data_IF_588042611252
#
_entry.id   IF_588042611252
#
_cell.length_a   1.000
_cell.length_b   1.000
_cell.length_c   1.000
_cell.angle_alpha   90.00
_cell.angle_beta   90.00
_cell.angle_gamma   90.00
#
_symmetry.space_group_name_H-M   'P 1'
#
loop_
_entity.id
_entity.type
_entity.pdbx_description
1 polymer ?
#
# COMPACT_ATOMS: atom_id res chain seq x y z
N UNK A 1 25.98 32.17 -37.98
CA UNK A 1 25.79 30.42 -37.06
C UNK A 1 25.46 30.15 -36.38
N UNK A 2 23.84 30.24 -36.67
CA UNK A 2 22.99 30.31 -35.26
C UNK A 2 22.91 28.45 -35.05
N UNK A 3 22.87 28.26 -33.57
CA UNK A 3 22.64 26.68 -33.49
C UNK A 3 21.59 26.97 -32.84
N UNK A 4 20.73 26.35 -33.71
CA UNK A 4 19.62 25.65 -32.64
C UNK A 4 19.62 24.47 -31.58
N UNK A 5 18.63 24.63 -30.73
CA UNK A 5 18.54 23.70 -30.02
C UNK A 5 17.73 22.25 -30.25
N UNK A 6 18.91 21.26 -30.19
CA UNK A 6 18.06 20.26 -30.30
C UNK A 6 16.73 19.70 -29.24
N UNK A 7 15.70 19.77 -30.03
CA UNK A 7 14.41 19.01 -29.24
C UNK A 7 14.71 17.85 -28.95
N UNK A 8 14.60 17.41 -27.53
CA UNK A 8 14.71 16.21 -26.73
C UNK A 8 13.59 15.94 -27.03
N UNK A 9 13.39 14.60 -27.89
CA UNK A 9 12.10 13.63 -27.94
C UNK A 9 11.55 13.25 -26.50
N UNK A 10 10.50 13.03 -26.29
CA UNK A 10 9.77 12.16 -25.00
C UNK A 10 10.58 10.46 -25.34
N UNK A 11 11.21 10.41 -23.95
CA UNK A 11 11.13 8.78 -24.00
C UNK A 11 10.29 8.23 -24.24
N UNK A 12 10.70 7.32 -25.41
CA UNK A 12 9.85 6.16 -25.95
C UNK A 12 9.51 5.57 -24.55
N UNK A 13 8.16 4.94 -23.92
CA UNK A 13 7.80 4.26 -23.00
C UNK A 13 7.51 3.32 -23.73
N UNK A 14 8.46 2.21 -23.76
CA UNK A 14 8.53 1.14 -24.75
C UNK A 14 7.34 0.33 -23.67
N UNK A 15 6.34 0.35 -24.69
CA UNK A 15 5.06 -0.32 -23.84
C UNK A 15 5.32 -2.12 -24.77
N UNK A 16 5.92 -3.02 -24.15
CA UNK A 16 5.89 -4.19 -24.45
C UNK A 16 4.80 -4.75 -24.07
N UNK A 17 3.83 -4.58 -25.67
CA UNK A 17 2.45 -5.00 -25.38
C UNK A 17 2.76 -6.33 -26.19
N UNK A 18 1.84 -7.39 -25.91
CA UNK A 18 1.91 -8.77 -26.66
C UNK A 18 0.86 -8.74 -27.44
N UNK A 19 1.08 -8.82 -28.97
CA UNK A 19 0.00 -9.48 -29.93
C UNK A 19 -0.87 -10.28 -30.02
N UNK A 20 -2.00 -10.01 -29.57
CA UNK A 20 -3.10 -11.90 -29.49
C UNK A 20 -3.75 -12.06 -30.96
N UNK A 21 -3.52 -11.94 -31.63
CA UNK A 21 -3.68 -11.99 -33.52
C UNK A 21 -2.66 -12.00 -34.06
N UNK A 22 -2.10 -12.43 -34.81
CA UNK A 22 -1.13 -12.60 -36.02
C UNK A 22 -1.75 -11.13 -37.01
N UNK A 23 -1.01 -10.36 -36.89
CA UNK A 23 -0.96 -9.20 -38.33
C UNK A 23 0.18 -9.51 -39.63
N UNK A 24 -0.59 -9.56 -40.77
CA UNK A 24 0.00 -9.32 -42.25
C UNK A 24 0.31 -8.03 -42.54
N UNK A 25 1.46 -7.95 -43.18
CA UNK A 25 1.74 -6.62 -43.99
C UNK A 25 0.79 -5.72 -44.28
N UNK A 26 0.87 -5.03 -43.94
CA UNK A 26 -0.49 -3.79 -44.36
C UNK A 26 -1.51 -3.93 -43.38
N UNK A 27 -1.77 -4.60 -42.91
CA UNK A 27 -3.25 -4.00 -41.58
C UNK A 27 -2.65 -3.26 -40.75
N UNK A 28 -3.99 -2.52 -40.67
CA UNK A 28 -4.05 -1.46 -39.46
C UNK A 28 -3.59 -2.22 -37.97
N UNK A 29 -2.81 -1.32 -37.34
CA UNK A 29 -2.85 -1.55 -35.72
C UNK A 29 -3.78 -1.05 -35.45
N UNK A 30 -4.68 -2.33 -34.47
CA UNK A 30 -5.99 -1.12 -33.65
C UNK A 30 -5.36 -1.63 -32.16
N UNK A 31 -5.51 -1.05 -31.63
CA UNK A 31 -5.59 -1.22 -29.96
C UNK A 31 -6.05 -2.39 -29.23
N UNK A 32 -7.44 -2.90 -30.13
CA UNK A 32 -7.70 -4.20 -29.76
C UNK A 32 -6.59 -5.57 -30.49
N UNK A 33 -5.51 -5.38 -30.85
CA UNK A 33 -4.65 -6.57 -31.09
C UNK A 33 -3.84 -6.54 -30.25
N UNK A 34 -3.64 -5.75 -29.07
CA UNK A 34 -2.73 -5.94 -28.34
C UNK A 34 -3.84 -6.39 -27.25
N UNK A 35 -2.80 -7.58 -26.45
CA UNK A 35 -3.26 -7.67 -25.33
C UNK A 35 -3.98 -6.71 -24.06
N UNK A 36 -5.10 -6.58 -23.98
CA UNK A 36 -5.44 -5.32 -23.17
C UNK A 36 -4.42 -5.68 -21.61
N UNK A 37 -4.34 -4.40 -21.58
CA UNK A 37 -3.34 -4.09 -20.12
C UNK A 37 -4.31 -4.86 -18.74
N UNK A 38 -5.48 -5.21 -19.14
CA UNK A 38 -6.90 -5.90 -18.56
C UNK A 38 -6.28 -7.12 -17.29
N UNK A 39 -5.18 -7.71 -18.23
CA UNK A 39 -4.79 -9.21 -17.34
C UNK A 39 -3.13 -8.44 -17.57
N UNK A 40 -3.07 -7.30 -16.93
CA UNK A 40 -1.28 -6.98 -16.58
C UNK A 40 -1.11 -8.47 -15.59
N UNK A 41 -0.10 -9.04 -15.75
CA UNK A 41 -0.19 -10.20 -14.93
C UNK A 41 1.01 -9.39 -13.14
N UNK A 42 0.41 -10.27 -12.42
CA UNK A 42 0.52 -8.93 -10.94
C UNK A 42 2.30 -8.97 -11.15
N UNK A 43 3.08 -9.87 -11.77
CA UNK A 43 4.92 -9.99 -11.78
C UNK A 43 5.12 -8.71 -12.86
N UNK A 44 4.49 -8.09 -13.44
CA UNK A 44 4.59 -7.05 -14.01
C UNK A 44 4.64 -5.75 -13.05
N UNK A 45 3.82 -5.57 -12.23
CA UNK A 45 3.80 -4.69 -11.24
C UNK A 45 4.57 -4.53 -10.04
N UNK A 46 5.03 -5.73 -10.04
CA UNK A 46 6.35 -5.83 -8.82
C UNK A 46 7.66 -5.50 -9.42
N UNK A 47 8.10 -4.13 -8.50
CA UNK A 47 9.33 -3.47 -8.86
C UNK A 47 10.66 -4.29 -8.83
N UNK A 48 11.67 -4.09 -9.93
CA UNK A 48 13.06 -4.67 -9.33
C UNK A 48 13.55 -4.96 -7.75
N UNK A 49 13.62 -6.12 -7.85
CA UNK A 49 14.09 -6.33 -6.28
C UNK A 49 12.78 -6.54 -5.19
N UNK A 50 11.94 -6.30 -5.46
CA UNK A 50 10.01 -6.27 -4.67
C UNK A 50 10.07 -7.91 -4.82
N UNK A 51 9.04 -8.21 -3.87
CA UNK A 51 8.01 -9.16 -4.02
C UNK A 51 7.21 -8.85 -4.14
N UNK A 52 5.96 -9.67 -4.26
CA UNK A 52 4.54 -9.46 -4.04
C UNK A 52 4.16 -10.29 -2.99
N UNK A 53 3.75 -9.94 -1.80
CA UNK A 53 3.57 -11.57 -0.42
C UNK A 53 2.01 -10.94 -0.46
N UNK A 54 1.44 -12.27 -0.11
CA UNK A 54 0.08 -12.19 0.32
C UNK A 54 -0.33 -12.43 1.87
N UNK A 55 -1.23 -11.21 2.52
CA UNK A 55 -1.76 -11.48 3.83
C UNK A 55 -3.31 -12.08 4.23
N UNK A 56 -3.10 -13.14 4.52
CA UNK A 56 -4.49 -12.80 4.70
C UNK A 56 -5.15 -11.85 5.57
N UNK A 57 -6.86 -11.96 5.07
CA UNK A 57 -7.45 -10.15 6.20
C UNK A 57 -8.44 -10.81 5.65
N UNK A 58 -9.24 -10.16 7.19
CA UNK A 58 -10.60 -9.82 7.72
C UNK A 58 -10.83 -8.33 7.29
N UNK A 59 -12.61 -8.66 7.32
CA UNK A 59 -13.01 -7.29 7.09
C UNK A 59 -12.54 -6.25 8.10
N UNK A 60 -12.39 -6.89 9.32
CA UNK A 60 -12.14 -5.90 10.11
C UNK A 60 -10.55 -5.39 10.71
N UNK A 61 -10.04 -6.31 9.90
CA UNK A 61 -8.36 -6.06 9.78
C UNK A 61 -7.96 -5.30 8.69
N UNK A 62 -8.76 -5.38 7.58
CA UNK A 62 -8.56 -4.55 6.46
C UNK A 62 -9.38 -3.06 5.97
N UNK A 63 -9.35 -2.29 7.22
CA UNK A 63 -10.34 -1.10 7.26
C UNK A 63 -11.51 -1.16 6.46
N UNK A 64 -12.46 -2.04 6.82
CA UNK A 64 -13.76 -2.66 6.26
C UNK A 64 -13.58 -2.55 4.58
N UNK A 65 -13.02 -2.94 4.05
CA UNK A 65 -12.74 -3.49 2.99
C UNK A 65 -12.06 -2.31 1.87
N UNK A 66 -12.05 -0.67 2.75
CA UNK A 66 -11.61 -0.04 2.04
C UNK A 66 -10.31 0.35 1.47
N UNK A 67 -9.70 -0.69 1.64
CA UNK A 67 -8.06 -0.82 1.25
C UNK A 67 -8.22 -1.21 -0.61
N UNK A 68 -7.18 -0.48 -1.51
CA UNK A 68 -7.92 -0.67 -2.46
C UNK A 68 -6.29 -0.93 -3.60
N UNK A 69 -5.93 -1.34 -4.50
CA UNK A 69 -4.63 -1.45 -5.44
C UNK A 69 -3.81 -0.20 -5.56
N UNK A 70 -2.91 0.02 -5.72
CA UNK A 70 -2.17 1.30 -5.73
C UNK A 70 -1.74 2.21 -3.92
N UNK A 71 -2.79 2.00 -2.98
CA UNK A 71 -2.67 2.63 -2.03
C UNK A 71 -1.73 1.99 -1.08
N UNK A 72 -0.85 2.92 0.29
CA UNK A 72 -0.15 2.99 0.80
C UNK A 72 -0.46 2.58 2.28
N UNK A 73 -0.14 1.27 2.86
CA UNK A 73 -0.23 0.75 4.30
C UNK A 73 0.55 0.63 5.06
N UNK A 74 0.12 0.70 6.67
CA UNK A 74 0.89 -0.14 7.63
C UNK A 74 0.65 -0.94 7.93
N UNK A 75 1.47 -1.86 8.37
CA UNK A 75 0.96 -3.41 8.52
C UNK A 75 1.50 -3.64 10.15
N UNK A 76 0.73 -3.99 11.03
CA UNK A 76 0.63 -4.13 12.17
C UNK A 76 0.43 -5.85 12.46
N UNK A 77 1.14 -6.56 13.79
CA UNK A 77 0.88 -7.86 13.87
C UNK A 77 1.29 -7.77 15.52
N UNK A 78 -0.21 -8.64 15.95
CA UNK A 78 -0.30 -8.95 16.90
C UNK A 78 -0.19 -10.04 17.38
N UNK A 79 0.75 -10.16 18.13
CA UNK A 79 1.61 -11.87 18.97
C UNK A 79 1.18 -11.99 19.79
N UNK A 80 0.95 -13.81 20.52
CA UNK A 80 1.57 -13.67 21.53
C UNK A 80 3.03 -13.89 22.03
N UNK A 81 3.35 -13.16 23.07
CA UNK A 81 5.24 -13.25 23.52
C UNK A 81 5.07 -14.62 23.95
N UNK A 82 6.45 -15.58 23.59
CA UNK A 82 6.31 -16.80 24.11
C UNK A 82 6.73 -16.97 25.24
N UNK A 83 7.85 -15.90 26.23
CA UNK A 83 8.06 -16.02 27.48
C UNK A 83 7.16 -15.38 28.50
N UNK A 84 6.20 -14.48 27.82
CA UNK A 84 5.40 -14.06 29.05
C UNK A 84 3.47 -14.39 28.53
N UNK A 85 3.23 -15.39 27.64
CA UNK A 85 1.94 -15.02 26.69
C UNK A 85 0.91 -13.93 26.96
N UNK A 86 1.95 -12.59 26.96
CA UNK A 86 0.99 -11.75 27.19
C UNK A 86 0.58 -11.44 25.64
N UNK A 87 -0.63 -10.75 25.04
CA UNK A 87 -0.29 -10.30 23.70
C UNK A 87 0.33 -8.78 23.57
N UNK A 88 1.09 -8.94 22.63
CA UNK A 88 1.93 -7.37 22.17
C UNK A 88 1.69 -7.80 20.41
N UNK A 89 1.21 -5.86 20.23
CA UNK A 89 1.19 -5.57 19.14
C UNK A 89 1.82 -4.41 18.80
N UNK A 90 2.68 -4.77 17.25
CA UNK A 90 3.80 -3.87 16.81
C UNK A 90 3.72 -3.52 15.55
N UNK A 91 4.33 -2.63 14.65
CA UNK A 91 4.40 -2.07 13.54
C UNK A 91 5.38 -3.06 13.32
N UNK A 92 5.03 -3.36 11.97
CA UNK A 92 5.95 -5.00 11.31
C UNK A 92 6.15 -3.95 10.18
N UNK A 93 5.67 -3.13 9.22
CA UNK A 93 5.92 -2.16 8.40
C UNK A 93 5.59 -1.32 8.05
N UNK A 94 6.01 -0.47 7.58
CA UNK A 94 4.97 0.92 7.43
C UNK A 94 5.18 1.11 5.69
N UNK A 95 4.52 2.57 5.36
CA UNK A 95 4.77 2.63 3.94
C UNK A 95 4.37 1.92 2.96
N UNK A 96 3.92 0.61 3.05
CA UNK A 96 3.74 -0.72 1.94
C UNK A 96 2.72 -0.35 0.86
N UNK A 97 3.21 -0.89 -0.27
CA UNK A 97 2.18 0.01 -1.50
C UNK A 97 1.63 -1.62 -1.57
N UNK A 98 0.29 -1.40 -1.88
CA UNK A 98 -0.53 -2.26 -2.03
C UNK A 98 -1.19 -3.59 -3.26
N UNK A 99 -0.68 -4.08 -4.09
CA UNK A 99 -0.23 -4.80 -5.50
C UNK A 99 -2.09 -5.22 -5.77
N UNK A 100 -2.37 -5.82 -4.97
CA UNK A 100 -4.02 -6.07 -5.29
C UNK A 100 -4.76 -6.51 -4.06
N UNK A 101 -6.05 -6.47 -3.78
CA UNK A 101 -7.06 -6.46 -3.25
C UNK A 101 -7.83 -8.07 -3.85
N UNK A 102 -7.62 -9.42 -3.20
CA UNK A 102 -8.35 -10.53 -3.57
C UNK A 102 -7.55 -10.63 -5.23
N UNK A 103 -8.38 -10.37 -6.28
CA UNK A 103 -7.89 -10.55 -7.73
C UNK A 103 -7.98 -9.26 -8.50
N UNK A 104 -8.40 -8.09 -7.32
CA UNK A 104 -8.32 -7.09 -8.53
C UNK A 104 -6.84 -6.12 -8.38
N UNK A 105 -6.12 -6.12 -9.30
CA UNK A 105 -5.17 -4.77 -9.57
C UNK A 105 -5.40 -3.73 -10.00
N UNK A 106 -4.54 -2.39 -9.84
CA UNK A 106 -5.32 -1.78 -10.27
C UNK A 106 -5.55 -1.52 -11.75
N UNK A 107 -4.89 -2.10 -12.52
CA UNK A 107 -5.57 -2.33 -14.07
C UNK A 107 -6.51 -2.88 -14.48
N UNK A 108 -7.15 -3.46 -13.63
CA UNK A 108 -8.71 -4.43 -13.42
C UNK A 108 -9.65 -3.19 -13.86
N UNK A 109 -10.53 -3.63 -14.95
CA UNK A 109 -11.72 -2.56 -15.31
C UNK A 109 -13.09 -3.10 -15.05
N UNK A 110 -13.42 -4.13 -14.53
CA UNK A 110 -14.51 -4.36 -14.78
C UNK A 110 -14.13 -5.37 -13.73
N UNK A 111 -15.04 -4.52 -12.23
CA UNK A 111 -15.11 -5.69 -10.84
C UNK A 111 -16.34 -6.05 -10.58
N UNK A 112 -16.19 -7.25 -10.43
CA UNK A 112 -17.75 -7.65 -10.36
C UNK A 112 -18.06 -7.36 -9.04
N UNK A 113 -19.71 -7.29 -8.74
CA UNK A 113 -19.78 -7.23 -7.08
C UNK A 113 -19.03 -8.31 -6.12
N UNK A 114 -19.05 -9.89 -6.30
CA UNK A 114 -18.11 -10.38 -5.50
C UNK A 114 -16.92 -10.59 -5.54
N UNK A 115 -16.01 -9.96 -6.30
CA UNK A 115 -15.01 -9.43 -6.27
C UNK A 115 -14.52 -8.57 -5.22
N UNK A 116 -15.74 -7.53 -4.79
CA UNK A 116 -15.71 -6.57 -3.95
C UNK A 116 -15.36 -6.78 -2.34
N UNK A 117 -15.33 -8.25 -2.07
CA UNK A 117 -15.14 -8.56 -1.14
C UNK A 117 -14.05 -9.42 -0.94
N UNK A 118 -12.84 -9.60 -0.39
CA UNK A 118 -11.81 -9.68 -0.56
C UNK A 118 -11.12 -10.38 0.85
N UNK A 119 -10.77 -11.39 1.02
CA UNK A 119 -10.02 -12.35 2.05
C UNK A 119 -8.72 -12.15 2.24
N UNK A 120 -8.10 -11.77 0.97
CA UNK A 120 -6.84 -11.59 0.83
C UNK A 120 -6.05 -10.30 0.37
N UNK A 121 -4.83 -9.87 1.12
CA UNK A 121 -4.10 -8.37 0.27
C UNK A 121 -2.69 -8.84 -0.18
N UNK A 122 -2.80 -8.51 -1.44
CA UNK A 122 -1.10 -8.34 -2.02
C UNK A 122 -0.28 -7.23 -1.59
N UNK A 123 0.54 -6.90 -0.90
CA UNK A 123 1.57 -6.04 -1.19
C UNK A 123 2.76 -6.18 -1.78
N UNK A 124 3.68 -5.07 -1.78
CA UNK A 124 5.32 -5.18 -2.37
C UNK A 124 5.55 -4.93 -1.24
N UNK A 125 6.71 -6.17 -1.00
CA UNK A 125 7.68 -5.99 -0.23
C UNK A 125 9.28 -6.60 -0.22
N UNK A 126 10.42 -6.18 0.02
CA UNK A 126 11.59 -6.17 -0.06
C UNK A 126 11.46 -8.13 0.32
N UNK A 127 12.51 -9.10 -0.31
CA UNK A 127 12.50 -10.19 0.65
C UNK A 127 12.45 -10.59 1.87
N UNK A 128 13.45 -9.92 3.02
CA UNK A 128 13.63 -9.63 4.19
C UNK A 128 11.93 -9.86 4.77
N UNK A 129 11.64 -8.42 4.21
CA UNK A 129 10.30 -8.05 4.60
C UNK A 129 8.77 -9.33 4.17
N UNK A 130 9.85 -9.90 3.29
CA UNK A 130 8.32 -11.38 2.79
C UNK A 130 8.25 -11.94 3.65
N UNK A 131 9.96 -12.44 4.06
CA UNK A 131 9.76 -13.46 5.38
C UNK A 131 9.38 -12.86 6.55
N UNK A 132 9.64 -11.85 6.64
CA UNK A 132 8.74 -11.75 8.48
C UNK A 132 7.37 -11.77 8.31
N UNK A 133 6.94 -11.14 7.40
CA UNK A 133 5.62 -11.14 7.20
C UNK A 133 5.10 -12.47 6.90
N UNK A 134 5.66 -13.17 6.21
CA UNK A 134 5.34 -14.83 6.65
C UNK A 134 5.27 -15.54 7.71
N UNK A 135 6.40 -15.43 8.88
CA UNK A 135 6.58 -15.98 9.95
C UNK A 135 5.18 -15.33 10.76
N UNK A 136 5.23 -13.97 10.81
CA UNK A 136 4.42 -13.00 11.42
C UNK A 136 2.69 -13.44 11.24
N UNK A 137 2.61 -13.79 9.99
CA UNK A 137 1.10 -14.55 9.80
C UNK A 137 1.02 -16.02 10.24
N UNK A 138 2.00 -16.92 10.43
CA UNK A 138 1.81 -17.98 11.11
C UNK A 138 2.03 -17.34 12.63
N UNK A 139 2.19 -16.89 13.11
CA UNK A 139 2.34 -16.73 14.70
C UNK A 139 1.26 -15.66 15.08
N UNK A 140 0.89 -14.82 14.25
CA UNK A 140 0.10 -14.06 14.92
C UNK A 140 -1.10 -13.49 14.33
N UNK A 141 -2.04 -12.30 14.18
CA UNK A 141 -2.51 -11.57 13.26
C UNK A 141 -2.32 -10.47 12.80
N UNK A 142 -2.31 -10.45 11.52
CA UNK A 142 -1.98 -9.22 11.01
C UNK A 142 -3.46 -8.26 10.48
N UNK A 143 -2.69 -7.31 11.02
CA UNK A 143 -3.71 -5.63 10.87
C UNK A 143 -3.38 -4.57 9.95
N UNK A 144 -4.21 -4.30 8.76
CA UNK A 144 -3.28 -3.46 7.84
C UNK A 144 -4.11 -1.82 8.09
N UNK A 145 -3.25 -1.10 7.95
CA UNK A 145 -3.62 0.48 8.30
C UNK A 145 -3.54 1.44 7.13
N UNK A 146 -4.72 1.68 6.66
CA UNK A 146 -4.21 3.01 5.53
C UNK A 146 -4.32 3.81 6.03
N UNK A 147 -2.74 4.68 4.76
CA UNK A 147 -2.28 5.53 4.74
C UNK A 147 -3.12 6.96 4.23
N UNK A 148 -2.81 7.79 4.61
CA UNK A 148 -3.09 9.16 3.73
C UNK A 148 -2.05 9.31 2.48
N UNK A 149 -3.00 9.33 1.15
CA UNK A 149 -1.86 9.23 0.15
C UNK A 149 -0.28 10.26 -0.19
N UNK A 150 -0.72 11.48 0.69
CA UNK A 150 0.54 12.23 0.36
C UNK A 150 1.62 11.93 1.81
N UNK A 151 0.86 11.12 2.72
CA UNK A 151 1.88 10.53 3.91
C UNK A 151 2.66 9.73 3.20
N UNK A 152 4.09 9.91 3.12
CA UNK A 152 4.60 8.95 2.84
C UNK A 152 6.23 9.08 3.78
N UNK A 153 5.99 9.51 5.37
CA UNK A 153 7.47 9.56 5.74
C UNK A 153 6.93 8.02 6.94
N UNK A 154 8.27 7.44 7.02
CA UNK A 154 8.06 5.89 8.04
C UNK A 154 8.51 6.92 9.54
N UNK A 155 8.24 6.19 9.70
CA UNK A 155 8.63 6.80 11.67
C UNK A 155 10.14 5.57 12.11
N UNK A 156 11.16 6.11 11.92
CA UNK A 156 11.98 5.27 13.04
C UNK A 156 11.78 4.35 14.22
N UNK A 157 11.38 4.81 15.00
CA UNK A 157 10.94 3.95 16.33
C UNK A 157 9.34 3.48 15.78
N UNK A 158 9.52 2.65 15.54
CA UNK A 158 8.49 1.39 15.14
C UNK A 158 7.97 1.31 17.25
N UNK A 159 6.44 1.48 17.11
CA UNK A 159 5.59 1.32 18.38
C UNK A 159 5.65 0.03 18.70
N UNK A 160 5.90 -0.29 20.20
CA UNK A 160 5.78 -2.35 20.55
C UNK A 160 4.21 -1.44 21.78
N UNK A 161 3.40 -1.82 21.95
CA UNK A 161 1.86 -1.65 22.38
C UNK A 161 1.88 -2.74 23.07
N UNK A 162 2.25 -3.55 24.50
CA UNK A 162 1.90 -4.29 25.06
C UNK A 162 1.03 -4.43 26.04
N UNK A 163 0.01 -5.36 27.18
CA UNK A 163 -0.88 -5.38 27.61
C UNK A 163 -0.96 -4.18 28.95
N UNK A 164 -0.10 -3.84 28.86
CA UNK A 164 0.07 -3.14 30.25
C UNK A 164 0.19 -1.23 30.10
N UNK A 165 0.38 -1.46 28.88
CA UNK A 165 0.47 0.30 28.59
C UNK A 165 -0.79 0.33 27.86
N UNK A 166 -1.88 -0.59 27.85
CA UNK A 166 -3.42 -0.35 27.58
C UNK A 166 -4.05 0.10 28.54
N UNK A 167 -2.98 -0.87 29.60
CA UNK A 167 -4.52 -0.47 31.03
C UNK A 167 -4.16 0.62 32.18
N UNK A 168 -2.72 1.07 31.70
CA UNK A 168 -2.17 2.57 32.64
C UNK A 168 -2.27 3.88 31.87
N UNK A 169 -2.81 3.68 30.67
CA UNK A 169 -3.29 5.09 30.29
C UNK A 169 -2.36 6.36 30.02
N UNK A 170 -1.15 6.11 30.29
CA UNK A 170 0.08 7.32 30.18
C UNK A 170 0.00 7.11 28.84
N UNK A 171 -0.06 6.63 27.80
CA UNK A 171 0.16 6.73 26.73
C UNK A 171 -1.17 7.59 25.86
N UNK A 172 -2.23 7.18 25.99
CA UNK A 172 -3.44 7.86 26.31
C UNK A 172 -3.25 8.96 25.73
N UNK A 173 -2.97 9.53 27.01
CA UNK A 173 -2.45 11.38 27.52
C UNK A 173 -1.30 11.96 26.08
N UNK A 174 -0.31 10.96 26.28
CA UNK A 174 0.58 11.30 24.50
C UNK A 174 -0.15 11.74 23.87
N UNK A 175 -0.62 10.59 23.40
CA UNK A 175 -1.35 10.16 22.21
C UNK A 175 -2.51 11.32 21.74
N UNK A 176 -3.05 11.72 22.63
CA UNK A 176 -4.39 13.08 22.73
C UNK A 176 -3.34 14.46 22.36
N UNK A 177 -2.51 14.50 23.11
CA UNK A 177 -1.27 15.80 22.72
C UNK A 177 -1.12 15.87 21.48
N UNK A 178 -0.75 14.96 20.67
CA UNK A 178 0.12 14.46 19.36
C UNK A 178 -1.04 14.85 18.32
N UNK A 179 -2.03 14.16 18.69
CA UNK A 179 -3.51 14.92 17.34
C UNK A 179 -3.78 16.19 17.43
N UNK A 180 -3.88 17.05 19.11
CA UNK A 180 -4.33 18.83 19.44
C UNK A 180 -3.16 19.29 18.50
N UNK A 181 -1.86 19.26 18.28
CA UNK A 181 -1.01 19.33 17.85
C UNK A 181 -1.03 20.18 16.01
N UNK A 182 -1.57 18.87 16.06
CA UNK A 182 -2.23 19.23 14.00
C UNK A 182 -3.92 19.14 13.79
N UNK A 183 -3.41 20.80 13.07
CA UNK A 183 -5.02 21.16 13.01
C UNK A 183 -4.58 20.96 11.22
N UNK A 184 -5.89 20.43 11.01
CA UNK A 184 -5.70 20.16 9.73
C UNK A 184 -7.56 21.49 9.07
N UNK A 185 -6.94 22.62 8.54
CA UNK A 185 -7.73 23.44 8.05
C UNK A 185 -8.53 23.36 6.33
N UNK A 186 -9.47 22.63 6.10
CA UNK A 186 -10.11 22.57 5.47
C UNK A 186 -10.76 23.90 4.99
N UNK A 187 -10.29 24.50 3.82
CA UNK A 187 -10.61 25.72 2.89
C UNK A 187 -11.17 25.43 1.45
N UNK A 188 -12.26 24.66 1.36
CA UNK A 188 -13.21 24.65 0.05
C UNK A 188 -12.40 23.56 -0.57
N UNK A 189 -11.88 22.96 -1.91
CA UNK A 189 -11.44 21.90 -1.98
C UNK A 189 -9.56 21.56 -1.85
N UNK A 190 -8.84 22.54 -0.97
CA UNK A 190 -7.72 22.29 -0.66
C UNK A 190 -7.61 21.96 0.94
N UNK A 191 -7.16 20.72 1.29
CA UNK A 191 -6.80 20.73 2.79
C UNK A 191 -5.26 21.21 3.08
N UNK A 192 -4.85 22.14 3.98
CA UNK A 192 -3.93 22.75 4.26
C UNK A 192 -3.70 21.93 6.05
N UNK A 193 -2.72 21.86 6.15
CA UNK A 193 -2.14 21.26 7.34
C UNK A 193 -1.23 22.08 8.41
N UNK A 194 -1.60 22.77 9.29
CA UNK A 194 -0.40 23.65 10.00
C UNK A 194 -0.25 23.14 11.34
N UNK A 195 1.11 22.88 11.86
CA UNK A 195 1.78 22.30 13.21
C UNK A 195 0.82 23.47 14.29
N UNK A 196 0.10 23.52 15.47
CA UNK A 196 0.38 24.27 15.93
C UNK A 196 1.11 24.83 16.77
N UNK A 197 1.86 26.07 16.61
CA UNK A 197 2.60 26.79 17.88
C UNK A 197 2.34 26.62 19.21
N UNK A 198 3.55 25.49 20.31
CA UNK A 198 3.24 25.96 21.65
C UNK A 198 2.76 27.64 21.78
N UNK A 199 1.66 28.01 22.47
CA UNK A 199 1.97 29.57 22.96
C UNK A 199 2.76 29.27 24.33
N UNK A 200 3.59 30.63 24.71
CA UNK A 200 4.89 30.38 25.55
C UNK A 200 3.42 29.91 27.00
#
# INVERSE_FOLDING_TARGET
>A
MCFAPRSTSPKERSFRQRLLVPLKAGDPILVSHFESARDADLATLISPKGRAVTIDVQEKNAVGLWVRPNDHVDVIGSFRDPDTQQLRTMTLLQNVVVLATGRITANTTNIAEEDKRFATVTVLALPEEAEMLTLAQELGTLTLLLRNPDDLDSQDKRSVVDQKTLFTGDRAGELQQKRYRTIQIIRGNRGESKVAARGP
#
